data_IF_232741480382
#
_entry.id   IF_232741480382
#
_cell.length_a   1.000
_cell.length_b   1.000
_cell.length_c   1.000
_cell.angle_alpha   90.00
_cell.angle_beta   90.00
_cell.angle_gamma   90.00
#
_symmetry.space_group_name_H-M   'P 1'
#
loop_
_entity.id
_entity.type
_entity.pdbx_description
1 polymer ?
#
# COMPACT_ATOMS: atom_id res chain seq x y z
N UNK A 1 -4.69 -4.75 11.62
CA UNK A 1 -3.75 -4.55 12.68
C UNK A 1 -2.13 -4.42 12.24
N UNK A 2 -2.18 -6.30 12.03
CA UNK A 2 -0.26 -6.03 11.66
C UNK A 2 0.07 -5.07 10.56
N UNK A 3 -0.59 -5.06 9.45
CA UNK A 3 -0.15 -4.61 8.08
C UNK A 3 -0.12 -3.21 8.42
N UNK A 4 -1.31 -2.58 9.12
CA UNK A 4 -1.77 -1.10 9.26
C UNK A 4 -0.28 -0.16 10.36
N UNK A 5 0.05 -1.37 11.25
CA UNK A 5 1.48 -1.12 12.08
C UNK A 5 2.81 -1.01 11.25
N UNK A 6 2.65 -1.46 10.61
CA UNK A 6 3.78 -2.15 9.49
C UNK A 6 4.00 -0.38 8.60
N UNK A 7 2.73 -0.12 7.65
CA UNK A 7 2.87 1.12 7.33
C UNK A 7 3.28 2.39 7.87
N UNK A 8 2.51 2.26 9.16
CA UNK A 8 2.52 3.17 10.10
C UNK A 8 4.59 3.58 10.90
N UNK A 9 4.67 2.57 11.03
CA UNK A 9 6.52 2.38 11.08
C UNK A 9 7.71 2.95 9.79
N UNK A 10 6.93 2.88 8.75
CA UNK A 10 7.56 3.14 7.67
C UNK A 10 7.76 4.99 7.58
N UNK A 11 8.58 5.58 7.36
CA UNK A 11 8.72 6.94 7.33
C UNK A 11 8.24 7.56 5.80
N UNK A 12 8.87 6.57 5.28
CA UNK A 12 8.31 6.88 3.39
C UNK A 12 6.84 6.11 3.40
N UNK A 13 5.95 6.06 4.44
CA UNK A 13 4.19 5.54 4.10
C UNK A 13 3.67 6.64 4.97
N UNK A 14 2.26 6.27 4.29
CA UNK A 14 1.12 6.40 5.39
C UNK A 14 0.18 6.07 5.37
N UNK A 15 -0.81 6.25 6.25
CA UNK A 15 -2.64 5.74 5.94
C UNK A 15 -3.27 6.40 4.50
N UNK A 16 -3.44 6.65 3.79
CA UNK A 16 -4.62 8.01 3.06
C UNK A 16 -5.88 7.37 3.54
N UNK A 17 -6.50 6.67 4.43
CA UNK A 17 -7.68 6.54 5.25
C UNK A 17 -7.52 5.98 6.73
N UNK A 18 -8.42 6.23 8.04
CA UNK A 18 -8.26 5.03 8.69
C UNK A 18 -9.03 3.88 8.30
N UNK A 19 -8.02 2.74 9.10
CA UNK A 19 -8.50 1.36 8.63
C UNK A 19 -9.95 0.94 8.92
N UNK A 20 -10.84 0.61 8.18
CA UNK A 20 -12.07 0.30 8.19
C UNK A 20 -12.08 -1.45 8.03
N UNK A 21 -11.96 -2.03 8.71
CA UNK A 21 -12.40 -3.84 9.18
C UNK A 21 -10.89 -4.06 8.25
N UNK A 22 -11.07 -5.03 7.53
CA UNK A 22 -10.06 -5.82 6.36
C UNK A 22 -9.70 -5.42 5.65
N UNK A 23 -9.74 -3.64 5.52
CA UNK A 23 -9.06 -2.81 4.18
C UNK A 23 -7.87 -1.93 4.70
N UNK A 24 -6.94 -2.03 4.70
CA UNK A 24 -6.00 -1.12 4.76
C UNK A 24 -5.00 -0.28 3.86
N UNK A 25 -5.71 1.01 3.59
CA UNK A 25 -5.72 2.34 2.94
C UNK A 25 -3.98 2.82 2.32
N UNK A 26 -3.20 2.57 1.71
CA UNK A 26 -1.68 3.46 2.29
C UNK A 26 -1.68 4.47 1.09
N UNK A 27 -0.23 5.12 1.45
CA UNK A 27 0.32 5.93 -0.01
C UNK A 27 1.68 6.12 0.34
N UNK A 28 2.51 6.29 -0.47
CA UNK A 28 3.92 6.62 -0.34
C UNK A 28 4.05 8.45 -0.06
N UNK A 29 4.85 9.19 0.97
CA UNK A 29 4.80 10.31 1.27
C UNK A 29 5.18 11.07 -0.09
N UNK A 30 6.06 10.70 -0.63
CA UNK A 30 7.17 10.85 -1.68
C UNK A 30 6.03 11.07 -2.75
N UNK A 31 4.51 10.97 -2.57
CA UNK A 31 3.58 11.56 -3.88
C UNK A 31 2.75 9.65 -5.20
N UNK A 32 1.92 10.41 -5.80
CA UNK A 32 1.35 9.76 -6.39
C UNK A 32 2.12 8.65 -7.47
N UNK A 33 3.82 8.95 -7.76
CA UNK A 33 4.66 8.16 -8.92
C UNK A 33 4.76 7.32 -7.80
N UNK A 34 5.76 7.57 -6.76
CA UNK A 34 6.26 6.31 -5.90
C UNK A 34 5.18 5.76 -5.54
N UNK A 35 3.97 5.97 -5.23
CA UNK A 35 2.59 5.39 -4.75
C UNK A 35 2.47 3.67 -5.58
N UNK A 36 2.40 4.61 -7.03
CA UNK A 36 2.52 3.91 -8.51
C UNK A 36 3.46 2.91 -8.61
N UNK A 37 4.50 3.01 -8.41
CA UNK A 37 6.00 2.25 -8.16
C UNK A 37 5.97 1.41 -7.51
N UNK A 38 5.23 1.21 -6.11
CA UNK A 38 5.23 0.43 -5.04
C UNK A 38 4.07 -0.66 -5.69
N UNK A 39 2.64 -0.12 -6.07
CA UNK A 39 1.67 -0.82 -6.52
C UNK A 39 2.19 -2.11 -7.53
N UNK A 40 3.17 -1.06 -8.65
CA UNK A 40 3.24 -1.76 -9.69
C UNK A 40 4.18 -2.94 -9.36
N UNK A 41 5.43 -2.62 -8.40
CA UNK A 41 6.20 -3.63 -8.11
C UNK A 41 5.70 -5.02 -7.22
N UNK A 42 4.23 -4.80 -6.58
CA UNK A 42 3.59 -6.16 -6.01
C UNK A 42 2.94 -6.63 -7.21
N UNK A 43 2.28 -6.06 -7.90
CA UNK A 43 1.56 -6.50 -8.81
C UNK A 43 2.73 -7.40 -9.56
N UNK A 44 3.34 -6.95 -10.13
CA UNK A 44 4.74 -7.50 -11.00
C UNK A 44 4.75 -8.91 -10.63
N UNK A 45 4.40 -9.34 -9.20
CA UNK A 45 5.28 -10.33 -8.89
C UNK A 45 4.15 -11.62 -9.38
N UNK A 46 2.99 -10.97 -9.60
CA UNK A 46 1.51 -12.02 -10.32
C UNK A 46 1.26 -13.01 -9.15
N UNK A 47 1.67 -13.16 -7.76
CA UNK A 47 1.36 -13.73 -6.68
C UNK A 47 0.54 -13.05 -5.72
N UNK A 48 0.74 -11.72 -5.82
CA UNK A 48 0.02 -10.34 -4.96
C UNK A 48 -0.87 -9.74 -5.61
N UNK A 49 -1.83 -9.08 -5.50
CA UNK A 49 -2.74 -8.36 -6.01
C UNK A 49 -2.76 -6.94 -5.09
N UNK A 50 -2.76 -5.47 -5.29
CA UNK A 50 -2.78 -4.23 -4.75
C UNK A 50 -3.97 -3.72 -5.66
N UNK A 51 -4.66 -2.92 -5.10
CA UNK A 51 -6.20 -2.50 -6.20
C UNK A 51 -5.45 -1.19 -5.72
N UNK A 52 -6.21 0.05 -6.54
CA UNK A 52 -5.78 1.56 -6.16
C UNK A 52 -6.69 2.04 -6.91
N UNK A 53 -7.32 3.50 -6.12
CA UNK A 53 -7.72 4.33 -6.11
C UNK A 53 -7.39 5.62 -6.13
N UNK A 54 -8.25 6.51 -6.65
CA UNK A 54 -7.75 8.53 -6.60
C UNK A 54 -8.93 8.82 -6.18
N UNK A 55 -8.23 9.78 -4.99
CA UNK A 55 -9.46 10.85 -4.66
C UNK A 55 -8.77 12.20 -4.46
N UNK A 56 -9.77 13.03 -4.70
CA UNK A 56 -8.83 14.38 -3.96
C UNK A 56 -8.33 14.80 -2.87
N UNK A 57 -7.74 15.32 -2.34
CA UNK A 57 -7.32 15.50 -1.13
C UNK A 57 -8.04 17.57 -0.86
N UNK A 58 -7.74 17.74 0.53
CA UNK A 58 -8.42 19.37 0.98
C UNK A 58 -8.00 20.19 -0.06
N UNK A 59 -6.94 19.99 -0.80
CA UNK A 59 -6.74 21.36 -1.40
C UNK A 59 -7.30 21.10 -3.38
N UNK A 60 -7.60 19.86 -3.26
CA UNK A 60 -8.96 19.57 -4.46
C UNK A 60 -7.36 18.83 -5.41
N UNK A 61 -6.61 18.44 -5.20
CA UNK A 61 -5.22 17.72 -5.87
C UNK A 61 -5.73 15.99 -5.61
N UNK A 62 -5.73 15.53 -7.13
CA UNK A 62 -5.82 13.85 -7.23
C UNK A 62 -4.55 13.38 -6.19
N UNK A 63 -4.74 11.93 -5.16
CA UNK A 63 -4.52 11.75 -4.09
C UNK A 63 -4.73 9.76 -5.09
N UNK A 64 -3.74 9.36 -5.44
CA UNK A 64 -3.31 7.82 -5.49
C UNK A 64 -2.88 7.20 -3.95
N UNK A 65 -3.94 6.30 -4.04
CA UNK A 65 -3.44 5.23 -2.68
C UNK A 65 -3.65 3.78 -3.16
N UNK A 66 -3.18 2.75 -2.51
CA UNK A 66 -3.21 1.73 -2.66
C UNK A 66 -3.91 1.27 -1.57
N UNK A 67 -4.83 0.08 -1.69
CA UNK A 67 -6.05 -0.56 -1.14
C UNK A 67 -5.47 -2.13 -0.85
N UNK A 68 -5.46 -2.49 0.26
CA UNK A 68 -5.14 -3.69 0.11
C UNK A 68 -5.98 -4.97 1.50
N UNK A 69 -6.73 -5.47 0.69
CA UNK A 69 -8.04 -6.25 1.73
C UNK A 69 -7.79 -7.48 1.94
N UNK A 70 -7.70 -7.44 3.12
CA UNK A 70 -7.45 -8.79 4.02
C UNK A 70 -8.71 -9.94 4.32
N UNK A 71 -8.59 -10.50 3.27
CA UNK A 71 -10.84 -11.62 3.95
C UNK A 71 -10.66 -11.97 2.19
N UNK A 72 -9.91 -12.63 1.84
CA UNK A 72 -10.44 -13.39 0.79
C UNK A 72 -9.82 -14.85 1.33
N UNK A 73 -11.12 -15.72 1.06
CA UNK A 73 -11.05 -17.25 1.79
C UNK A 73 -9.42 -18.13 1.59
N UNK A 74 -8.89 -17.67 0.82
CA UNK A 74 -7.57 -17.82 0.26
C UNK A 74 -6.15 -17.43 0.68
N UNK A 75 -6.60 -16.42 2.07
CA UNK A 75 -5.43 -15.26 2.38
C UNK A 75 -5.26 -15.82 3.42
N UNK A 76 -4.07 -16.21 3.51
CA UNK A 76 -3.18 -16.56 4.86
C UNK A 76 -2.00 -15.72 5.11
N UNK A 77 -1.76 -15.29 6.59
CA UNK A 77 -1.48 -14.65 6.74
C UNK A 77 -0.04 -14.45 6.01
N UNK A 78 0.53 -15.38 6.00
CA UNK A 78 1.94 -15.69 5.43
C UNK A 78 2.08 -14.87 3.79
N UNK A 79 0.70 -14.67 3.35
CA UNK A 79 0.85 -13.83 2.17
C UNK A 79 0.88 -12.03 2.38
N UNK A 80 0.31 -11.88 3.39
CA UNK A 80 0.24 -10.69 4.11
C UNK A 80 1.86 -10.34 4.54
N UNK A 81 2.77 -11.83 5.02
CA UNK A 81 4.52 -10.98 4.83
C UNK A 81 4.44 -10.83 3.97
N UNK A 82 4.39 -11.56 2.90
CA UNK A 82 4.86 -11.76 1.57
C UNK A 82 4.37 -10.34 0.37
N UNK A 83 3.65 -10.23 0.98
CA UNK A 83 3.36 -8.61 0.82
C UNK A 83 4.02 -7.50 0.99
N UNK A 84 4.05 -7.68 2.33
CA UNK A 84 4.90 -6.37 3.10
C UNK A 84 6.21 -6.38 2.88
N UNK A 85 6.67 -7.38 2.53
CA UNK A 85 8.16 -7.51 2.07
C UNK A 85 8.38 -7.56 0.74
N UNK A 86 7.55 -7.37 -0.28
CA UNK A 86 7.76 -6.55 -1.39
C UNK A 86 7.35 -5.53 -1.16
N UNK A 87 6.42 -4.62 -0.77
CA UNK A 87 5.96 -3.31 -0.53
C UNK A 87 7.09 -2.81 0.10
N UNK A 88 7.61 -3.50 1.52
CA UNK A 88 8.83 -2.26 2.20
C UNK A 88 9.76 -2.34 1.26
N UNK A 89 10.10 -3.07 0.32
CA UNK A 89 11.84 -2.92 -0.44
C UNK A 89 11.26 -2.08 -1.64
N UNK A 90 10.31 -1.57 -2.52
CA UNK A 90 9.72 -1.21 -3.09
C UNK A 90 9.45 0.48 -2.42
N UNK A 91 9.24 0.53 -1.30
CA UNK A 91 8.89 2.16 -0.73
C UNK A 91 10.18 2.65 -0.61
N UNK A 92 11.70 1.55 -0.15
CA UNK A 92 12.89 1.76 0.18
C UNK A 92 13.43 2.56 -0.67
N UNK A 93 13.23 2.04 -1.78
CA UNK A 93 14.02 2.17 -3.33
C UNK A 93 13.44 4.43 -3.67
N UNK A 94 13.68 4.78 -3.36
CA UNK A 94 13.52 6.53 -3.85
C UNK A 94 14.15 6.32 -4.99
N UNK A 95 13.39 7.01 -6.17
CA UNK A 95 13.52 6.80 -7.22
C UNK A 95 14.92 7.25 -7.29
N UNK A 96 15.97 6.99 -8.41
CA UNK A 96 17.43 7.48 -8.37
C UNK A 96 17.14 8.56 -9.82
#
# INVERSE_FOLDING_TARGET
EWLERRVVGRPELELAAARSLSLVCFRHRSGNEATRRVIDRVNATRRLFISHATAPNETGASVLFGRVAIGATSCEFSHVEELWGVLEQAAAVEGG
#
